data_IF_040098956253
#
_entry.id   IF_040098956253
#
_cell.length_a   1.000
_cell.length_b   1.000
_cell.length_c   1.000
_cell.angle_alpha   90.00
_cell.angle_beta   90.00
_cell.angle_gamma   90.00
#
_symmetry.space_group_name_H-M   'P 1'
#
loop_
_entity.id
_entity.type
_entity.pdbx_description
1 polymer ?
#
# COMPACT_ATOMS: atom_id res chain seq x y z
N UNK A 1 -26.69 -10.01 -2.59
CA UNK A 1 -26.14 -10.38 -1.39
C UNK A 1 -25.52 -8.98 -0.77
N UNK A 2 -26.38 -8.34 -0.14
CA UNK A 2 -25.47 -6.99 0.46
C UNK A 2 -24.96 -7.04 1.85
N UNK A 3 -23.47 -7.10 1.98
CA UNK A 3 -22.35 -7.07 2.91
C UNK A 3 -22.81 -5.83 3.46
N UNK A 4 -23.97 -5.42 4.96
CA UNK A 4 -24.22 -4.76 5.61
C UNK A 4 -23.24 -3.69 5.93
N UNK A 5 -23.54 -2.55 5.51
CA UNK A 5 -22.22 -1.48 5.65
C UNK A 5 -22.66 -1.03 7.32
N UNK A 6 -22.03 -1.72 8.70
CA UNK A 6 -21.64 -0.83 9.84
C UNK A 6 -20.34 0.48 9.36
N UNK A 7 -20.96 1.41 9.65
CA UNK A 7 -20.48 2.60 9.63
C UNK A 7 -18.68 2.27 9.83
N UNK A 8 -18.73 1.94 11.19
CA UNK A 8 -17.67 1.65 11.96
C UNK A 8 -16.86 0.21 11.50
N UNK A 9 -17.75 -0.19 10.57
CA UNK A 9 -16.47 -1.83 10.40
C UNK A 9 -16.13 -1.44 8.52
N UNK A 10 -17.25 -0.27 8.00
CA UNK A 10 -16.50 0.38 6.66
C UNK A 10 -15.08 0.77 6.59
N UNK A 11 -14.82 1.69 7.87
CA UNK A 11 -12.59 2.32 7.78
C UNK A 11 -11.93 1.19 7.80
N UNK A 12 -12.27 0.12 8.64
CA UNK A 12 -10.83 -1.19 9.08
C UNK A 12 -11.25 -1.82 7.79
N UNK A 13 -12.28 -2.06 6.82
CA UNK A 13 -12.10 -3.00 6.12
C UNK A 13 -11.44 -2.39 4.44
N UNK A 14 -11.75 -0.70 4.93
CA UNK A 14 -10.84 -0.05 3.81
C UNK A 14 -9.49 -0.10 3.53
N UNK A 15 -9.19 0.67 5.19
CA UNK A 15 -7.77 0.29 5.86
C UNK A 15 -6.76 -0.96 5.35
N UNK A 16 -7.20 -1.76 5.71
CA UNK A 16 -7.13 -3.26 5.15
C UNK A 16 -6.94 -3.43 3.88
N UNK A 17 -7.52 -3.25 3.01
CA UNK A 17 -7.89 -2.87 1.35
C UNK A 17 -6.69 -2.25 1.27
N UNK A 18 -6.70 -1.04 1.45
CA UNK A 18 -5.13 0.02 1.32
C UNK A 18 -4.07 -0.30 1.61
N UNK A 19 -3.91 -1.35 2.96
CA UNK A 19 -2.45 -1.84 3.12
C UNK A 19 -2.38 -3.27 2.35
N UNK A 20 -3.18 -3.73 2.09
CA UNK A 20 -3.03 -5.14 1.12
C UNK A 20 -2.78 -4.44 -0.65
N UNK A 21 -2.68 -3.53 -1.07
CA UNK A 21 -2.86 -2.82 -1.99
C UNK A 21 -1.52 -2.16 -2.00
N UNK A 22 -0.77 -1.51 -0.97
CA UNK A 22 0.30 -1.01 -0.38
C UNK A 22 1.35 -2.10 -0.42
N UNK A 23 1.06 -3.44 0.41
CA UNK A 23 2.10 -4.25 0.51
C UNK A 23 2.32 -4.85 -1.09
N UNK A 24 1.04 -5.80 -2.04
CA UNK A 24 0.92 -5.91 -3.38
C UNK A 24 1.70 -5.10 -4.16
N UNK A 25 2.08 -3.60 -3.90
CA UNK A 25 2.47 -2.83 -4.93
C UNK A 25 4.26 -2.73 -4.50
N UNK A 26 3.99 -2.81 -3.17
CA UNK A 26 5.68 -2.77 -2.95
C UNK A 26 5.98 -4.75 -3.19
N UNK A 27 5.86 -5.18 -3.00
CA UNK A 27 6.34 -6.46 -3.28
C UNK A 27 6.67 -6.61 -4.94
N UNK A 28 5.63 -5.83 -5.86
CA UNK A 28 5.65 -5.60 -7.21
C UNK A 28 7.05 -5.26 -7.55
N UNK A 29 7.01 -4.32 -6.72
CA UNK A 29 8.27 -2.82 -7.25
C UNK A 29 9.75 -3.55 -6.83
N UNK A 30 9.62 -4.20 -5.95
CA UNK A 30 10.61 -4.91 -5.35
C UNK A 30 11.57 -6.23 -6.48
N UNK A 31 10.18 -6.52 -6.86
CA UNK A 31 10.37 -7.92 -8.07
C UNK A 31 11.04 -7.15 -9.23
N UNK A 32 10.58 -5.96 -9.91
CA UNK A 32 10.41 -5.03 -11.13
C UNK A 32 12.67 -4.94 -10.40
N UNK A 33 12.66 -4.15 -9.90
CA UNK A 33 14.23 -4.08 -9.33
C UNK A 33 14.87 -5.10 -9.28
N UNK A 34 14.63 -6.01 -8.70
CA UNK A 34 15.39 -7.70 -8.96
C UNK A 34 15.76 -8.14 -9.93
N UNK A 35 14.86 -8.05 -11.26
CA UNK A 35 14.87 -8.05 -12.61
C UNK A 35 15.57 -7.02 -13.32
N UNK A 36 15.67 -5.71 -12.59
CA UNK A 36 16.55 -4.49 -13.60
C UNK A 36 15.64 -3.89 -14.33
N UNK A 37 14.17 -4.10 -13.78
CA UNK A 37 12.88 -3.88 -14.87
C UNK A 37 12.51 -2.34 -14.57
N UNK A 38 12.68 -0.82 -15.76
CA UNK A 38 12.26 0.21 -15.01
C UNK A 38 10.18 -0.35 -15.10
N UNK A 39 9.94 0.47 -14.95
CA UNK A 39 8.58 1.17 -14.92
C UNK A 39 8.16 1.51 -16.52
N UNK A 40 8.82 1.92 -17.51
CA UNK A 40 8.56 1.96 -18.74
C UNK A 40 8.69 0.76 -19.05
N UNK A 41 9.06 0.07 -18.77
CA UNK A 41 9.58 -1.59 -19.75
C UNK A 41 8.54 -2.13 -19.37
N UNK A 42 7.83 -2.34 -18.06
CA UNK A 42 6.83 -2.22 -17.31
C UNK A 42 5.78 -2.50 -18.27
N UNK A 43 5.46 -0.98 -18.54
CA UNK A 43 4.36 -0.58 -19.13
C UNK A 43 4.19 -0.93 -20.93
N UNK A 44 5.39 -0.89 -21.49
CA UNK A 44 5.58 -1.78 -22.76
C UNK A 44 5.34 -3.22 -22.83
N UNK A 45 5.75 -4.38 -22.03
CA UNK A 45 5.68 -5.18 -21.41
C UNK A 45 4.42 -5.49 -21.49
N UNK A 46 3.25 -4.93 -20.43
CA UNK A 46 1.74 -5.17 -20.12
C UNK A 46 0.93 -4.10 -21.48
N UNK A 47 1.78 -3.38 -22.33
CA UNK A 47 0.81 -3.14 -23.21
C UNK A 47 0.13 -1.51 -22.62
N UNK A 48 0.21 -1.01 -21.80
CA UNK A 48 -0.56 0.15 -21.15
C UNK A 48 0.45 1.29 -21.12
N UNK A 49 -0.37 3.26 -20.85
CA UNK A 49 0.46 3.77 -20.61
C UNK A 49 1.65 3.50 -19.04
N UNK A 50 2.62 4.44 -19.03
CA UNK A 50 3.55 4.68 -18.11
C UNK A 50 2.85 5.40 -16.86
N UNK A 51 2.09 6.38 -17.71
CA UNK A 51 1.13 6.98 -16.10
C UNK A 51 0.05 5.77 -15.58
N UNK A 52 -0.22 4.21 -16.27
CA UNK A 52 -1.14 3.73 -15.71
C UNK A 52 -0.47 2.59 -14.68
N UNK A 53 1.11 2.48 -15.33
CA UNK A 53 1.92 1.77 -14.49
C UNK A 53 2.12 2.78 -12.83
N UNK A 54 2.59 3.91 -12.75
CA UNK A 54 2.59 4.85 -11.76
C UNK A 54 1.45 4.57 -11.24
N UNK A 55 0.22 4.49 -11.66
CA UNK A 55 -1.19 4.62 -10.71
C UNK A 55 -0.77 3.06 -9.88
N UNK A 56 -0.76 2.20 -10.69
CA UNK A 56 -0.91 0.33 -10.20
C UNK A 56 0.15 0.35 -9.21
N UNK A 57 1.59 1.18 -9.30
CA UNK A 57 2.23 1.15 -8.10
C UNK A 57 2.10 1.97 -6.69
N UNK A 58 1.24 3.32 -7.34
CA UNK A 58 0.99 4.23 -5.89
C UNK A 58 0.29 3.36 -4.85
N UNK A 59 -0.28 2.08 -5.05
CA UNK A 59 -1.04 1.36 -3.53
C UNK A 59 -2.22 2.46 -3.72
N UNK A 60 -2.47 3.53 -4.33
CA UNK A 60 -3.63 3.81 -4.01
C UNK A 60 -4.85 3.20 -4.35
N UNK A 61 -6.33 3.46 -4.02
CA UNK A 61 -7.32 2.30 -2.97
C UNK A 61 -8.02 1.48 -4.45
N UNK A 62 -7.84 2.22 -5.58
CA UNK A 62 -7.99 1.72 -7.19
C UNK A 62 -7.28 0.89 -7.92
N UNK A 63 -6.19 0.07 -7.00
CA UNK A 63 -5.71 -1.01 -7.34
C UNK A 63 -6.79 -2.44 -7.60
N UNK A 64 -6.58 -2.77 -8.65
CA UNK A 64 -7.77 -3.94 -8.76
C UNK A 64 -7.40 -5.61 -9.30
N UNK A 65 -7.36 -6.49 -8.99
CA UNK A 65 -7.28 -7.68 -9.13
C UNK A 65 -7.26 -8.02 -10.66
N UNK A 66 -7.47 -7.43 -11.80
CA UNK A 66 -7.49 -7.16 -13.03
C UNK A 66 -5.95 -6.90 -13.38
N UNK A 67 -5.68 -5.61 -12.85
CA UNK A 67 -4.49 -5.12 -13.24
C UNK A 67 -3.40 -6.25 -12.31
N UNK A 68 -3.81 -6.27 -11.12
CA UNK A 68 -2.61 -7.66 -10.68
C UNK A 68 -2.42 -8.87 -11.66
N UNK A 69 -3.25 -9.36 -11.83
CA UNK A 69 -3.47 -10.48 -12.85
C UNK A 69 -2.75 -10.33 -14.09
N UNK A 70 -3.07 -9.06 -14.97
CA UNK A 70 -2.25 -8.50 -16.22
C UNK A 70 -1.00 -8.40 -16.07
N UNK A 71 -0.45 -7.83 -14.95
CA UNK A 71 1.21 -7.94 -14.51
C UNK A 71 1.37 -9.19 -14.25
N UNK A 72 0.97 -9.92 -13.21
CA UNK A 72 1.69 -11.57 -13.46
C UNK A 72 1.85 -12.16 -14.38
N UNK A 73 0.53 -12.00 -15.78
CA UNK A 73 0.74 -13.11 -16.96
C UNK A 73 2.04 -12.34 -17.63
N UNK A 74 1.76 -10.99 -17.72
CA UNK A 74 3.32 -10.56 -18.71
C UNK A 74 4.70 -10.58 -18.23
N UNK A 75 4.41 -10.66 -16.98
CA UNK A 75 5.89 -11.18 -16.16
C UNK A 75 6.08 -12.73 -15.51
N UNK A 76 5.46 -13.71 -16.20
CA UNK A 76 5.41 -14.72 -16.13
C UNK A 76 5.16 -15.76 -14.63
N UNK A 77 4.12 -14.70 -13.83
CA UNK A 77 3.94 -14.82 -12.56
C UNK A 77 2.80 -15.42 -12.23
N UNK A 78 2.76 -15.92 -10.52
CA UNK A 78 1.97 -16.35 -10.07
C UNK A 78 1.39 -15.36 -8.72
N UNK A 79 0.32 -14.71 -8.71
CA UNK A 79 -0.04 -14.38 -7.59
C UNK A 79 -0.98 -15.38 -6.31
N UNK A 80 -0.26 -15.46 -5.20
CA UNK A 80 -1.24 -16.04 -4.32
C UNK A 80 -1.70 -15.85 -3.23
N UNK A 81 -2.93 -16.06 -3.07
CA UNK A 81 -3.20 -15.55 -1.53
C UNK A 81 -4.19 -16.70 -0.49
N UNK A 82 -3.52 -16.28 0.45
CA UNK A 82 -3.36 -16.86 1.91
C UNK A 82 -3.79 -16.32 2.96
N UNK A 83 -4.98 -16.60 3.49
CA UNK A 83 -5.31 -16.03 4.56
C UNK A 83 -4.43 -16.96 6.08
N UNK A 84 -4.26 -15.69 6.88
CA UNK A 84 -3.72 -16.11 8.32
C UNK A 84 -4.13 -15.33 9.78
N UNK A 85 -4.13 -15.99 10.50
CA UNK A 85 -4.33 -15.23 12.28
C UNK A 85 -2.82 -14.18 12.41
N UNK A 86 -3.92 -13.05 12.63
CA UNK A 86 -2.78 -11.97 12.90
C UNK A 86 -2.11 -12.20 13.98
N UNK A 87 -0.79 -12.01 13.85
CA UNK A 87 -0.06 -12.02 14.91
C UNK A 87 -0.38 -11.00 16.17
N UNK A 88 0.28 -11.21 17.34
CA UNK A 88 0.17 -10.17 18.76
C UNK A 88 0.90 -9.26 18.00
N UNK A 89 1.71 -9.04 17.39
CA UNK A 89 2.86 -7.80 17.33
C UNK A 89 1.77 -6.70 16.41
N UNK A 90 1.28 -7.82 15.23
CA UNK A 90 0.50 -6.95 13.67
C UNK A 90 -0.38 -5.98 14.81
N UNK A 91 -1.54 -6.49 15.77
CA UNK A 91 -2.52 -6.24 16.41
C UNK A 91 -2.39 -4.26 17.02
N UNK A 92 -0.46 -4.35 17.13
CA UNK A 92 -0.10 -3.26 17.69
C UNK A 92 0.55 -2.47 16.99
N UNK A 93 -0.36 -1.85 15.91
CA UNK A 93 0.26 -0.29 15.59
C UNK A 93 0.16 0.82 16.16
N UNK A 94 1.31 1.04 16.65
CA UNK A 94 1.60 2.69 17.36
C UNK A 94 0.99 3.96 16.78
N UNK A 95 -0.37 4.25 17.61
CA UNK A 95 -0.71 5.59 17.18
C UNK A 95 -0.19 6.71 18.32
N UNK A 96 0.73 5.64 19.02
CA UNK A 96 1.82 7.05 20.09
C UNK A 96 2.92 7.51 19.92
N UNK A 97 3.28 8.06 18.48
CA UNK A 97 4.68 8.99 18.27
C UNK A 97 4.42 9.99 17.67
N UNK A 98 3.35 11.29 18.39
CA UNK A 98 3.97 12.15 17.67
C UNK A 98 3.02 13.18 18.28
N UNK A 99 3.99 13.47 19.53
CA UNK A 99 3.19 14.61 20.70
C UNK A 99 4.00 15.55 20.66
N UNK A 100 3.94 17.10 20.08
CA UNK A 100 5.13 18.28 19.66
C UNK A 100 5.14 18.28 21.17
N UNK A 101 6.61 17.79 22.04
CA UNK A 101 6.67 18.29 23.12
C UNK A 101 6.53 20.34 23.07
N UNK A 102 5.99 20.42 23.80
CA UNK A 102 5.95 22.20 24.30
C UNK A 102 7.12 22.41 24.65
N UNK A 103 8.08 23.53 23.15
CA UNK A 103 9.30 23.55 24.49
C UNK A 103 8.71 24.95 25.03
N UNK A 104 8.80 25.27 26.05
CA UNK A 104 8.09 26.60 26.94
C UNK A 104 9.33 27.61 27.22
N UNK A 105 8.94 28.84 26.21
CA UNK A 105 10.36 29.47 25.90
C UNK A 105 10.86 30.52 27.86
N UNK A 106 12.11 30.23 27.62
CA UNK A 106 12.65 30.88 28.71
C UNK A 106 12.55 32.21 28.49
N UNK A 107 11.84 33.11 29.12
CA UNK A 107 10.98 34.43 29.35
C UNK A 107 12.52 35.23 29.63
N UNK A 108 13.23 36.35 28.86
CA UNK A 108 14.37 37.30 28.87
C UNK A 108 14.02 37.76 30.37
N UNK A 109 14.81 37.64 31.19
CA UNK A 109 14.80 38.40 32.24
C UNK A 109 16.02 39.52 32.15
N UNK A 110 15.51 40.64 31.44
CA UNK A 110 16.19 41.84 31.56
C UNK A 110 16.26 42.44 32.84
N UNK A 111 17.72 42.26 33.24
CA UNK A 111 18.46 43.53 34.45
C UNK A 111 19.55 43.70 33.96
#
# INVERSE_FOLDING_TARGET
>A
MAWRNDTERGGTAELAGASLARHATASLAGLLAERGMSRKDLADCIGVSPGRVSQILSGDENLTMRSLAAVADALDLRVDISFREPTPAEVREPVEAERPVRVRPLARSHR
#
